data_IF_812385053972
#
_entry.id   IF_812385053972
#
_cell.length_a   1.000
_cell.length_b   1.000
_cell.length_c   1.000
_cell.angle_alpha   90.00
_cell.angle_beta   90.00
_cell.angle_gamma   90.00
#
_symmetry.space_group_name_H-M   'P 1'
#
loop_
_entity.id
_entity.type
_entity.pdbx_description
1 polymer ?
#
# COMPACT_ATOMS: atom_id res chain seq x y z
N UNK A 1 -8.10 -9.78 -8.07
CA UNK A 1 -7.09 -8.90 -8.39
C UNK A 1 -7.31 -7.91 -7.37
N UNK A 2 -7.15 -7.38 -6.63
CA UNK A 2 -7.41 -5.82 -5.25
C UNK A 2 -6.34 -4.96 -5.49
N UNK A 3 -6.86 -3.72 -6.25
CA UNK A 3 -5.83 -2.29 -6.00
C UNK A 3 -5.97 -2.00 -4.80
N UNK A 4 -4.44 -1.68 -4.49
CA UNK A 4 -4.01 -0.93 -2.66
C UNK A 4 -2.96 0.08 -3.06
N UNK A 5 -3.32 1.31 -1.88
CA UNK A 5 -2.61 2.45 -2.10
C UNK A 5 -0.76 1.76 -1.65
N UNK A 6 0.10 2.08 -2.20
CA UNK A 6 1.40 1.12 -1.78
C UNK A 6 1.94 1.84 -0.49
N UNK A 7 1.10 2.98 -0.09
CA UNK A 7 1.13 3.86 1.26
C UNK A 7 0.93 2.67 2.51
N UNK A 8 -0.05 2.00 2.06
CA UNK A 8 -1.03 1.53 3.17
C UNK A 8 -0.24 -0.30 3.45
N UNK A 9 0.47 -0.21 2.34
CA UNK A 9 1.74 -1.44 2.49
C UNK A 9 2.84 -1.46 3.31
N UNK A 10 3.47 -0.29 3.57
CA UNK A 10 4.07 0.34 4.00
C UNK A 10 5.42 1.03 3.32
N UNK A 11 5.16 1.17 1.49
CA UNK A 11 5.89 1.66 0.68
C UNK A 11 6.12 3.67 1.31
N UNK A 12 7.05 4.20 1.37
CA UNK A 12 7.76 5.23 1.49
C UNK A 12 7.40 6.33 0.52
N UNK A 13 5.67 6.43 -0.13
CA UNK A 13 5.74 6.82 -1.21
C UNK A 13 4.95 8.59 -1.23
N UNK A 14 4.42 8.49 0.47
CA UNK A 14 4.08 10.18 0.44
C UNK A 14 4.97 11.05 0.08
N UNK A 15 4.81 12.19 -0.46
CA UNK A 15 5.49 13.47 -0.89
C UNK A 15 6.11 13.62 0.92
N UNK A 16 5.81 13.54 2.13
CA UNK A 16 6.71 13.34 3.04
C UNK A 16 7.63 12.67 3.48
N UNK A 17 8.22 11.59 2.57
CA UNK A 17 9.16 10.83 2.65
C UNK A 17 8.57 9.07 3.99
N UNK A 18 7.60 9.19 4.27
CA UNK A 18 6.93 8.57 5.44
C UNK A 18 5.84 7.67 4.40
N UNK A 19 5.06 6.12 5.31
CA UNK A 19 3.95 5.52 4.64
C UNK A 19 2.67 5.60 6.26
N UNK A 20 1.95 4.64 5.34
CA UNK A 20 0.46 4.60 5.49
C UNK A 20 0.20 2.89 6.72
N UNK A 21 1.65 2.57 6.75
CA UNK A 21 1.40 0.52 6.97
C UNK A 21 0.44 0.42 7.64
N UNK A 22 -0.60 -0.14 7.08
CA UNK A 22 -1.74 -0.58 7.84
C UNK A 22 -1.83 -2.32 7.87
N UNK A 23 -1.42 -2.88 9.41
CA UNK A 23 -0.97 -4.30 9.86
C UNK A 23 -2.41 -5.31 9.40
N UNK A 24 -3.53 -4.40 10.02
CA UNK A 24 -5.28 -5.14 9.35
C UNK A 24 -4.94 -5.42 7.81
N UNK A 25 -4.75 -4.30 7.09
CA UNK A 25 -4.95 -4.61 5.51
C UNK A 25 -4.23 -5.36 5.29
N UNK A 26 -2.92 -5.46 6.07
CA UNK A 26 -1.70 -6.72 5.47
C UNK A 26 -2.54 -7.91 5.46
N UNK A 27 -2.97 -8.17 7.06
CA UNK A 27 -3.52 -9.38 7.16
C UNK A 27 -4.63 -9.78 6.32
N UNK A 28 -5.57 -9.05 6.13
CA UNK A 28 -6.68 -9.18 5.39
C UNK A 28 -6.27 -9.73 3.55
N UNK A 29 -5.16 -8.90 3.37
CA UNK A 29 -4.64 -8.72 1.87
C UNK A 29 -3.37 -9.88 1.60
N UNK A 30 -3.31 -10.78 2.40
CA UNK A 30 -2.41 -11.85 2.42
C UNK A 30 -3.13 -13.28 1.81
N UNK A 31 -4.35 -13.20 1.57
CA UNK A 31 -4.79 -14.32 0.61
C UNK A 31 -5.42 -13.67 -0.66
N UNK A 32 -5.28 -12.33 -0.95
CA UNK A 32 -5.24 -11.68 -2.28
C UNK A 32 -4.38 -11.58 -3.43
N UNK A 33 -4.61 -11.52 -4.37
CA UNK A 33 -3.51 -11.15 -5.19
C UNK A 33 -3.60 -9.56 -5.37
N UNK A 34 -2.67 -8.65 -4.76
CA UNK A 34 -2.87 -7.51 -4.91
C UNK A 34 -1.87 -6.26 -5.70
N UNK A 35 -2.28 -5.58 -5.85
CA UNK A 35 -1.59 -4.60 -6.80
C UNK A 35 -1.28 -3.18 -6.45
N UNK A 36 0.07 -3.30 -5.64
CA UNK A 36 0.52 -1.71 -4.97
C UNK A 36 0.50 -0.35 -6.49
N UNK A 37 -0.46 0.49 -5.63
CA UNK A 37 -0.54 1.41 -6.53
C UNK A 37 -0.08 2.97 -6.05
N UNK A 38 0.64 3.75 -6.56
CA UNK A 38 0.55 4.85 -5.43
C UNK A 38 0.65 6.32 -6.63
N UNK A 39 0.15 6.85 -6.84
CA UNK A 39 -0.05 7.66 -8.37
C UNK A 39 0.57 8.87 -7.79
N UNK A 40 1.18 9.05 -6.63
CA UNK A 40 2.17 10.36 -6.69
C UNK A 40 3.66 9.96 -7.00
N UNK A 41 4.24 8.46 -7.53
CA UNK A 41 5.41 8.23 -7.84
C UNK A 41 5.36 7.68 -9.76
N UNK A 42 4.39 8.39 -10.14
CA UNK A 42 3.42 8.14 -11.50
C UNK A 42 4.26 9.61 -12.19
#
# INVERSE_FOLDING_TARGET
MIIVSACLLGRNCKYSGENNKNSRIINILGNYPVLPVCPEEL
#
